data_IF_469263294440
#
_entry.id   IF_469263294440
#
_cell.length_a   1.000
_cell.length_b   1.000
_cell.length_c   1.000
_cell.angle_alpha   90.00
_cell.angle_beta   90.00
_cell.angle_gamma   90.00
#
_symmetry.space_group_name_H-M   'P 1'
#
loop_
_entity.id
_entity.type
_entity.pdbx_description
1 polymer ?
#
# COMPACT_ATOMS: atom_id res chain seq x y z
N UNK A 1 -10.82 -3.86 18.73
CA UNK A 1 -12.12 -4.54 17.96
C UNK A 1 -12.75 -4.02 16.66
N UNK A 2 -12.94 -2.65 16.68
CA UNK A 2 -14.09 -1.96 16.09
C UNK A 2 -13.27 -2.12 14.44
N UNK A 3 -12.08 -1.60 14.62
CA UNK A 3 -10.89 -1.63 13.30
C UNK A 3 -10.85 -2.77 12.42
N UNK A 4 -10.75 -4.16 13.43
CA UNK A 4 -10.59 -5.58 12.80
C UNK A 4 -12.20 -5.59 12.35
N UNK A 5 -13.33 -5.73 12.85
CA UNK A 5 -14.70 -5.59 12.48
C UNK A 5 -14.71 -4.71 10.98
N UNK A 6 -13.92 -3.63 10.82
CA UNK A 6 -14.02 -2.66 9.73
C UNK A 6 -13.58 -3.11 8.18
N UNK A 7 -12.14 -4.09 8.70
CA UNK A 7 -11.32 -4.41 7.90
C UNK A 7 -12.16 -5.65 8.13
N UNK A 8 -12.59 -6.51 8.62
CA UNK A 8 -13.61 -7.97 7.91
C UNK A 8 -14.87 -7.44 7.00
N UNK A 9 -14.96 -6.66 7.37
CA UNK A 9 -16.49 -6.07 6.66
C UNK A 9 -16.07 -5.55 4.81
N UNK A 10 -14.84 -4.62 5.06
CA UNK A 10 -14.71 -4.13 3.97
C UNK A 10 -13.86 -5.34 2.63
N UNK A 11 -12.89 -6.29 3.36
CA UNK A 11 -12.51 -7.28 2.89
C UNK A 11 -13.59 -8.56 2.38
N UNK A 12 -14.56 -8.55 3.08
CA UNK A 12 -15.86 -9.17 2.90
C UNK A 12 -16.48 -8.68 1.41
N UNK A 13 -16.72 -7.31 1.82
CA UNK A 13 -16.97 -6.78 0.60
C UNK A 13 -16.49 -6.86 -0.47
N UNK A 14 -15.21 -6.82 -0.66
CA UNK A 14 -14.21 -7.41 -2.12
C UNK A 14 -14.60 -9.02 -2.38
N UNK A 15 -14.53 -9.56 -1.39
CA UNK A 15 -14.65 -10.94 -1.91
C UNK A 15 -16.15 -11.32 -2.45
N UNK A 16 -17.23 -10.87 -1.91
CA UNK A 16 -18.30 -10.66 -2.32
C UNK A 16 -18.39 -10.44 -3.45
N UNK A 17 -18.29 -8.95 -3.65
CA UNK A 17 -18.10 -8.77 -5.24
C UNK A 17 -17.20 -9.32 -6.11
N UNK A 18 -16.12 -9.71 -5.98
CA UNK A 18 -15.74 -11.02 -6.36
C UNK A 18 -16.40 -12.01 -6.84
N UNK A 19 -16.95 -12.77 -5.90
CA UNK A 19 -17.30 -13.75 -5.96
C UNK A 19 -18.55 -14.19 -6.60
N UNK A 20 -19.53 -12.83 -6.90
CA UNK A 20 -20.94 -13.09 -7.10
C UNK A 20 -21.25 -11.58 -8.15
N UNK A 21 -20.55 -10.78 -7.72
CA UNK A 21 -20.06 -9.44 -9.10
C UNK A 21 -19.71 -9.72 -10.48
N UNK A 22 -19.64 -11.28 -10.81
CA UNK A 22 -18.97 -11.62 -12.31
C UNK A 22 -17.29 -11.52 -12.22
N UNK A 23 -16.81 -11.11 -11.41
CA UNK A 23 -15.35 -10.25 -11.82
C UNK A 23 -14.54 -11.86 -11.44
N UNK A 24 -15.41 -12.97 -10.86
CA UNK A 24 -14.28 -14.31 -10.92
C UNK A 24 -15.01 -14.75 -12.26
N UNK A 25 -15.78 -14.66 -12.83
CA UNK A 25 -16.10 -15.21 -14.49
C UNK A 25 -14.87 -14.31 -14.90
N UNK A 26 -14.35 -13.01 -15.00
CA UNK A 26 -13.64 -12.14 -15.96
C UNK A 26 -11.71 -12.29 -15.53
N UNK A 27 -11.77 -12.28 -14.14
CA UNK A 27 -10.33 -12.31 -13.71
C UNK A 27 -9.67 -13.55 -13.11
N UNK A 28 -11.20 -14.55 -13.35
CA UNK A 28 -10.60 -15.86 -11.83
C UNK A 28 -10.35 -15.69 -10.68
N UNK A 29 -8.95 -15.88 -10.60
CA UNK A 29 -8.47 -16.38 -8.93
C UNK A 29 -7.45 -14.89 -8.73
N UNK A 30 -7.60 -13.81 -9.55
CA UNK A 30 -6.36 -12.98 -9.19
C UNK A 30 -6.71 -12.35 -7.96
N UNK A 31 -7.77 -12.03 -7.40
CA UNK A 31 -8.00 -10.59 -6.64
C UNK A 31 -8.02 -11.45 -5.61
N UNK A 32 -8.25 -13.06 -4.94
CA UNK A 32 -7.85 -13.89 -3.55
C UNK A 32 -6.39 -14.47 -4.06
N UNK A 33 -5.49 -14.54 -4.50
CA UNK A 33 -4.29 -14.53 -5.22
C UNK A 33 -3.49 -13.33 -4.37
N UNK A 34 -3.97 -12.07 -5.01
CA UNK A 34 -3.11 -10.89 -4.39
C UNK A 34 -3.54 -10.50 -3.17
N UNK A 35 -4.24 -10.38 -2.41
CA UNK A 35 -4.91 -10.45 -1.09
C UNK A 35 -4.36 -11.07 -0.09
N UNK A 36 -4.06 -12.49 -0.51
CA UNK A 36 -3.44 -13.75 0.25
C UNK A 36 -1.68 -13.08 -0.06
N UNK A 37 -1.46 -12.68 -1.36
CA UNK A 37 0.32 -12.59 -1.44
C UNK A 37 0.29 -11.19 -0.83
N UNK A 38 -0.79 -10.13 -0.42
CA UNK A 38 -0.20 -8.82 0.40
C UNK A 38 -0.28 -8.74 1.73
N UNK A 39 -1.40 -9.81 2.15
CA UNK A 39 -1.38 -10.54 3.35
C UNK A 39 0.25 -11.14 3.95
N UNK A 40 0.76 -12.05 3.10
CA UNK A 40 1.99 -12.64 3.00
C UNK A 40 2.73 -11.37 3.12
N UNK A 41 2.99 -10.73 2.35
CA UNK A 41 4.19 -9.12 2.66
C UNK A 41 3.55 -8.56 3.81
N UNK A 42 2.70 -8.90 4.39
CA UNK A 42 3.16 -8.32 5.92
C UNK A 42 3.52 -8.65 6.49
N UNK A 43 3.66 -9.87 6.50
CA UNK A 43 4.48 -10.73 7.63
C UNK A 43 5.75 -10.70 7.51
N UNK A 44 6.34 -10.57 6.00
CA UNK A 44 7.71 -10.59 5.85
C UNK A 44 8.22 -9.38 5.83
N UNK A 45 7.33 -7.96 5.61
CA UNK A 45 8.05 -6.78 5.69
C UNK A 45 7.11 -5.67 6.49
N UNK A 46 6.37 -5.86 7.03
CA UNK A 46 6.12 -4.90 8.15
C UNK A 46 7.01 -4.54 9.63
N UNK A 47 7.49 -5.81 9.95
CA UNK A 47 8.55 -5.63 10.85
C UNK A 47 9.64 -4.96 10.93
N UNK A 48 10.04 -4.43 9.82
CA UNK A 48 11.22 -4.23 9.47
C UNK A 48 10.98 -2.75 9.29
N UNK A 49 9.89 -2.40 8.49
CA UNK A 49 9.26 -0.76 8.17
C UNK A 49 8.83 0.26 9.41
N UNK A 50 8.18 -1.05 10.39
CA UNK A 50 8.06 -0.30 12.09
C UNK A 50 8.72 0.38 12.26
N UNK A 51 10.08 -0.29 12.52
CA UNK A 51 11.10 0.02 12.86
C UNK A 51 11.89 1.32 11.98
N UNK A 52 12.15 1.41 10.89
CA UNK A 52 12.41 2.35 10.13
C UNK A 52 12.18 3.83 9.81
N UNK A 53 10.46 3.48 10.00
CA UNK A 53 9.51 4.40 9.90
C UNK A 53 9.31 4.85 11.37
N UNK A 54 9.63 4.61 12.56
CA UNK A 54 9.27 4.53 14.06
C UNK A 54 8.03 4.52 13.90
N UNK A 55 7.36 3.48 13.25
CA UNK A 55 5.93 2.89 13.55
C UNK A 55 5.75 1.60 14.65
N UNK A 56 4.71 2.30 15.59
CA UNK A 56 4.28 1.16 16.45
C UNK A 56 3.20 0.58 16.90
N UNK A 57 2.97 -0.15 16.82
CA UNK A 57 1.55 -1.17 17.94
C UNK A 57 1.81 -1.19 19.32
N UNK A 58 0.50 -1.11 20.33
CA UNK A 58 0.70 -2.01 21.23
C UNK A 58 1.20 -3.09 21.71
N UNK A 59 2.23 -3.06 22.51
CA UNK A 59 3.14 -3.84 22.93
C UNK A 59 2.30 -5.06 23.34
N UNK A 60 1.53 -4.82 24.37
CA UNK A 60 0.21 -5.58 25.11
C UNK A 60 -1.01 -5.88 23.70
N UNK A 61 -1.46 -6.44 22.80
CA UNK A 61 -2.25 -6.52 22.19
C UNK A 61 -3.53 -7.71 22.15
N UNK A 62 -4.30 -7.59 22.84
CA UNK A 62 -5.10 -8.73 22.73
C UNK A 62 -5.49 -9.52 20.91
N UNK A 63 -5.25 -8.85 20.14
CA UNK A 63 -5.12 -9.08 18.89
C UNK A 63 -3.51 -9.61 17.99
N UNK A 64 -2.34 -9.41 18.74
CA UNK A 64 -1.41 -9.88 18.88
C UNK A 64 -1.32 -11.19 17.75
N UNK A 65 -0.65 -11.25 16.74
CA UNK A 65 -0.23 -12.37 15.50
C UNK A 65 0.94 -12.97 15.83
N UNK A 66 1.78 -12.54 15.70
CA UNK A 66 2.85 -12.05 15.57
C UNK A 66 4.01 -11.40 16.20
N UNK A 67 5.14 -11.66 16.58
CA UNK A 67 6.58 -10.82 17.18
C UNK A 67 7.77 -11.13 16.35
N UNK A 68 8.14 -10.20 15.66
CA UNK A 68 9.30 -10.32 15.50
C UNK A 68 10.09 -8.72 15.45
N UNK A 69 11.48 -8.28 14.99
CA UNK A 69 11.84 -7.17 15.34
C UNK A 69 11.50 -6.54 16.36
N UNK A 70 11.51 -6.89 17.59
CA UNK A 70 10.70 -6.11 18.60
C UNK A 70 9.45 -5.47 18.64
N UNK A 71 8.69 -5.70 17.38
CA UNK A 71 7.70 -5.45 16.67
C UNK A 71 6.33 -6.50 17.35
N UNK A 72 5.29 -6.28 18.05
CA UNK A 72 3.99 -6.89 18.10
C UNK A 72 3.22 -6.11 17.05
N UNK A 73 2.98 -7.49 15.85
CA UNK A 73 2.43 -7.87 14.52
C UNK A 73 1.02 -7.83 15.10
N UNK A 74 -0.32 -7.02 15.02
CA UNK A 74 -1.60 -7.36 15.44
C UNK A 74 -2.37 -8.15 14.01
N UNK A 75 -3.40 -9.00 14.08
CA UNK A 75 -3.82 -9.79 13.19
C UNK A 75 -4.91 -9.14 12.37
N UNK A 76 -4.91 -7.78 12.53
CA UNK A 76 -5.55 -6.46 11.64
C UNK A 76 -4.57 -6.06 10.39
N UNK A 77 -3.63 -5.83 10.92
CA UNK A 77 -2.64 -5.86 9.60
C UNK A 77 -2.54 -6.94 8.61
N UNK A 78 -2.25 -7.80 8.18
CA UNK A 78 -2.18 -8.72 7.16
C UNK A 78 -3.20 -8.48 6.45
N UNK A 79 -4.72 -8.49 7.19
CA UNK A 79 -6.35 -7.89 6.60
C UNK A 79 -6.12 -6.80 6.34
N UNK A 80 -5.73 -5.94 6.85
CA UNK A 80 -5.61 -4.61 6.14
C UNK A 80 -4.68 -4.74 4.91
N UNK A 81 -3.44 -4.95 5.17
CA UNK A 81 -2.39 -5.40 3.72
C UNK A 81 -3.25 -6.09 2.46
N UNK A 82 -4.27 -6.66 2.58
CA UNK A 82 -4.93 -7.44 1.63
C UNK A 82 -6.38 -6.42 1.05
N UNK A 83 -7.01 -5.89 1.88
CA UNK A 83 -7.90 -5.35 1.35
C UNK A 83 -7.60 -3.48 0.63
N UNK A 84 -6.52 -2.85 1.98
CA UNK A 84 -6.08 -1.80 1.63
C UNK A 84 -5.39 -1.99 0.14
N UNK A 85 -3.78 -2.45 0.38
CA UNK A 85 -2.93 -2.65 -0.84
C UNK A 85 -3.11 -3.49 -1.69
N UNK A 86 -3.90 -4.79 -1.27
CA UNK A 86 -4.42 -5.82 -2.56
C UNK A 86 -5.41 -5.48 -3.35
N UNK A 87 -6.80 -4.45 -2.75
CA UNK A 87 -7.66 -4.13 -2.96
C UNK A 87 -7.31 -2.80 -4.08
N UNK A 88 -6.65 -1.81 -3.80
CA UNK A 88 -6.20 -0.75 -4.64
C UNK A 88 -5.09 -1.17 -5.46
N UNK A 89 -4.17 -1.88 -5.15
CA UNK A 89 -3.40 -2.46 -6.45
C UNK A 89 -4.36 -2.86 -7.35
N UNK A 90 -5.63 -3.89 -6.97
CA UNK A 90 -6.59 -4.40 -7.96
C UNK A 90 -7.34 -3.03 -8.99
N UNK A 91 -7.97 -2.59 -8.03
CA UNK A 91 -8.73 -1.57 -8.96
C UNK A 91 -7.96 -0.41 -9.85
N UNK A 92 -6.75 -0.42 -9.32
CA UNK A 92 -5.52 0.28 -10.12
C UNK A 92 -5.04 -0.57 -11.46
N UNK A 93 -5.29 -1.62 -11.31
CA UNK A 93 -4.64 -2.55 -12.10
C UNK A 93 -5.82 -2.60 -13.29
N UNK A 94 -7.48 -2.54 -12.60
CA UNK A 94 -8.24 -2.52 -14.03
C UNK A 94 -8.41 -1.05 -14.43
N UNK A 95 -8.37 -0.14 -13.56
CA UNK A 95 -8.34 0.95 -14.27
C UNK A 95 -7.19 1.57 -15.78
N UNK A 96 -6.33 0.88 -15.40
CA UNK A 96 -4.63 0.77 -16.19
C UNK A 96 -5.69 -0.29 -17.59
N UNK A 97 -6.06 -1.15 -17.14
CA UNK A 97 -6.24 -1.77 -18.33
C UNK A 97 -7.26 -1.49 -18.91
N UNK A 98 -8.32 -0.55 -18.54
CA UNK A 98 -9.29 -0.20 -18.80
C UNK A 98 -8.94 1.42 -19.87
N UNK A 99 -7.67 1.70 -19.94
CA UNK A 99 -7.02 2.78 -20.80
C UNK A 99 -7.58 4.05 -20.40
N UNK A 100 -6.94 3.75 -18.69
CA UNK A 100 -7.00 5.46 -17.96
C UNK A 100 -5.54 6.06 -18.53
N UNK A 101 -6.31 7.39 -18.16
CA UNK A 101 -5.81 8.85 -19.26
C UNK A 101 -4.83 9.22 -17.53
N UNK A 102 -3.44 10.24 -18.18
CA UNK A 102 -2.89 10.54 -16.73
C UNK A 102 -3.52 11.29 -15.46
N UNK A 103 -4.74 12.16 -15.94
CA UNK A 103 -5.69 12.71 -14.86
C UNK A 103 -6.13 11.74 -14.08
N UNK A 104 -6.57 10.51 -14.57
CA UNK A 104 -7.28 9.32 -13.71
C UNK A 104 -6.38 8.91 -12.73
N UNK A 105 -4.87 8.42 -13.13
CA UNK A 105 -4.62 8.12 -12.22
C UNK A 105 -3.92 8.86 -11.19
N UNK A 106 -3.54 10.31 -11.46
CA UNK A 106 -2.86 11.09 -10.46
C UNK A 106 -4.83 11.77 -9.39
N UNK A 107 -5.81 11.65 -9.89
CA UNK A 107 -7.27 11.99 -9.23
C UNK A 107 -6.95 11.09 -8.39
N UNK A 108 -7.48 9.12 -8.76
CA UNK A 108 -6.88 8.14 -8.07
C UNK A 108 -6.14 8.19 -7.00
N UNK A 109 -4.81 8.73 -7.05
CA UNK A 109 -3.64 8.47 -6.38
C UNK A 109 -3.72 9.79 -4.83
N UNK A 110 -4.43 10.78 -5.37
CA UNK A 110 -4.74 11.96 -5.11
C UNK A 110 -5.76 11.75 -3.48
N UNK A 111 -6.84 10.44 -4.21
CA UNK A 111 -8.01 10.19 -3.62
C UNK A 111 -7.36 8.75 -2.44
N UNK A 112 -6.48 8.41 -2.82
CA UNK A 112 -6.06 7.35 -2.42
C UNK A 112 -5.13 7.66 -0.83
N UNK A 113 -4.19 8.91 -1.38
CA UNK A 113 -3.34 9.50 0.11
C UNK A 113 -4.63 10.13 0.84
N UNK A 114 -5.58 10.89 0.48
CA UNK A 114 -6.60 11.29 1.36
C UNK A 114 -7.63 10.63 2.76
N UNK A 115 -7.42 9.13 1.77
CA UNK A 115 -8.18 7.66 2.15
C UNK A 115 -7.13 7.42 3.22
N UNK A 116 -6.09 7.06 2.84
CA UNK A 116 -4.83 6.28 3.54
C UNK A 116 -4.78 6.85 4.84
N UNK A 117 -4.55 8.48 4.65
CA UNK A 117 -4.37 9.43 5.53
C UNK A 117 -5.09 9.56 6.68
N UNK A 118 -6.20 9.38 6.25
CA UNK A 118 -7.63 9.27 7.07
C UNK A 118 -7.64 8.09 8.05
N UNK A 119 -7.69 7.09 7.20
CA UNK A 119 -7.51 5.64 7.74
C UNK A 119 -6.40 5.49 8.82
N UNK A 120 -5.44 5.79 8.66
CA UNK A 120 -4.23 5.92 9.65
C UNK A 120 -4.56 7.04 10.87
N UNK A 121 -4.57 7.96 10.47
CA UNK A 121 -4.99 8.99 11.50
C UNK A 121 -6.15 8.86 12.35
N UNK A 122 -7.64 7.91 11.99
CA UNK A 122 -8.50 6.73 12.95
C UNK A 122 -7.60 6.18 13.75
N UNK A 123 -6.81 5.00 13.25
CA UNK A 123 -5.93 4.08 13.76
C UNK A 123 -5.25 4.93 15.33
N UNK A 124 -4.52 6.29 14.75
CA UNK A 124 -3.72 7.01 15.54
C UNK A 124 -4.56 7.95 16.37
N UNK A 125 -5.56 8.28 16.32
CA UNK A 125 -6.57 8.72 17.74
C UNK A 125 -7.32 8.02 18.25
N UNK A 126 -7.62 6.69 17.93
CA UNK A 126 -7.91 5.57 18.60
C UNK A 126 -7.03 4.77 19.63
N UNK A 127 -5.51 5.26 19.24
CA UNK A 127 -4.66 4.48 20.11
C UNK A 127 -4.30 3.30 19.56
N UNK A 128 -4.67 2.61 18.36
CA UNK A 128 -4.43 1.44 17.67
C UNK A 128 -2.57 1.10 17.31
N UNK A 129 -2.27 2.34 16.92
CA UNK A 129 -0.99 2.45 16.14
C UNK A 129 -0.60 4.01 16.22
N UNK A 130 0.80 4.26 16.19
CA UNK A 130 1.32 5.63 16.46
C UNK A 130 2.56 5.58 15.72
N UNK A 131 2.98 7.06 15.01
CA UNK A 131 4.38 7.43 14.93
C UNK A 131 5.03 8.18 15.92
N UNK A 132 6.77 7.50 16.47
CA UNK A 132 7.22 8.43 17.46
C UNK A 132 8.42 8.69 17.11
N UNK A 133 9.01 9.72 17.83
CA UNK A 133 10.14 10.25 17.16
C UNK A 133 9.22 11.97 16.80
N UNK A 134 10.39 12.43 15.98
CA UNK A 134 10.17 13.75 15.12
C UNK A 134 10.16 13.59 13.92
N UNK A 135 8.83 13.39 13.91
CA UNK A 135 8.10 12.73 12.46
C UNK A 135 7.54 13.95 11.58
N UNK A 136 8.04 14.05 10.64
CA UNK A 136 7.78 15.72 9.63
C UNK A 136 6.30 15.43 9.30
N UNK A 137 5.34 16.56 9.18
CA UNK A 137 4.05 16.69 8.41
C UNK A 137 3.66 15.90 9.79
N UNK A 138 3.98 15.26 10.85
CA UNK A 138 3.10 15.06 11.56
C UNK A 138 2.58 15.81 12.84
N UNK A 139 1.22 16.90 12.10
CA UNK A 139 1.19 18.28 12.62
C UNK A 139 -0.53 17.65 13.12
N UNK A 140 -1.20 16.52 12.40
CA UNK A 140 -3.04 16.19 13.27
C UNK A 140 -3.23 14.37 12.61
N UNK A 141 -3.68 13.75 13.19
CA UNK A 141 -3.32 12.58 12.77
C UNK A 141 -2.00 12.02 12.47
N UNK A 142 -2.10 10.59 11.09
CA UNK A 142 -0.59 10.37 10.70
C UNK A 142 0.47 11.54 10.23
N UNK A 143 1.31 11.12 9.87
CA UNK A 143 2.36 11.74 8.67
C UNK A 143 1.98 12.03 7.97
N UNK A 144 1.79 13.20 6.87
CA UNK A 144 1.27 13.24 5.48
C UNK A 144 2.38 12.04 4.85
N UNK A 145 3.29 12.02 4.95
CA UNK A 145 4.24 11.42 4.27
C UNK A 145 4.00 10.19 3.75
N UNK A 146 3.60 9.50 4.86
CA UNK A 146 3.49 7.97 4.94
C UNK A 146 2.56 7.78 3.98
N UNK A 147 1.37 8.75 4.13
CA UNK A 147 0.33 8.17 3.01
C UNK A 147 0.47 8.07 1.67
N UNK A 148 1.77 9.30 1.28
CA UNK A 148 2.37 9.12 -0.38
C UNK A 148 3.02 7.93 -0.19
N UNK A 149 3.41 7.27 0.02
CA UNK A 149 4.27 6.18 -0.36
C UNK A 149 2.83 4.68 0.25
N UNK A 150 2.16 5.05 1.33
CA UNK A 150 1.30 3.98 1.12
C UNK A 150 0.71 3.53 -0.20
N UNK A 151 -0.04 4.95 -0.45
CA UNK A 151 -0.62 5.09 -1.79
C UNK A 151 0.39 4.53 -3.23
N UNK A 152 1.60 4.77 -3.15
CA UNK A 152 2.53 4.65 -4.26
C UNK A 152 2.66 3.23 -4.18
N UNK A 153 2.89 2.34 -3.00
CA UNK A 153 2.64 1.13 -3.58
C UNK A 153 1.82 0.40 -3.91
N UNK A 154 0.66 0.60 -3.67
CA UNK A 154 -0.84 0.11 -4.49
C UNK A 154 -0.78 0.86 -5.60
N UNK A 155 -0.20 1.75 -6.23
CA UNK A 155 0.01 1.81 -7.39
C UNK A 155 1.21 1.34 -8.01
N UNK A 156 2.17 1.12 -7.64
CA UNK A 156 3.13 0.35 -8.11
C UNK A 156 2.97 -0.60 -8.65
N UNK A 157 2.24 -1.54 -7.40
CA UNK A 157 1.75 -3.10 -7.41
C UNK A 157 0.61 -2.83 -8.79
N UNK A 158 -0.19 -2.20 -8.90
CA UNK A 158 -1.50 -2.06 -10.21
C UNK A 158 -0.98 -2.10 -11.22
N UNK A 159 0.32 -1.08 -11.30
CA UNK A 159 1.35 -1.37 -12.27
C UNK A 159 1.87 -2.52 -13.03
N UNK A 160 2.60 -3.31 -11.73
CA UNK A 160 3.07 -4.56 -12.03
C UNK A 160 2.16 -5.48 -12.53
N UNK A 161 0.83 -5.63 -11.81
CA UNK A 161 -0.57 -6.02 -12.66
C UNK A 161 -0.82 -6.03 -14.09
N UNK A 162 -0.54 -4.68 -14.76
CA UNK A 162 -0.89 -4.84 -15.61
C UNK A 162 0.07 -5.01 -16.75
N UNK A 163 1.58 -5.38 -16.65
CA UNK A 163 2.21 -5.66 -16.98
C UNK A 163 3.16 -7.06 -17.17
N UNK A 164 2.58 -7.82 -15.70
CA UNK A 164 2.89 -8.78 -15.77
C UNK A 164 1.78 -9.98 -16.30
N UNK A 165 0.69 -9.31 -15.63
CA UNK A 165 -0.48 -10.02 -15.66
C UNK A 165 -0.48 -11.21 -17.39
N UNK A 166 -0.45 -10.58 -18.51
CA UNK A 166 -0.64 -11.31 -19.86
C UNK A 166 0.38 -12.41 -19.75
N UNK A 167 1.78 -12.79 -18.87
CA UNK A 167 2.29 -13.43 -18.39
C UNK A 167 2.22 -14.63 -17.60
N UNK A 168 0.95 -14.45 -16.58
CA UNK A 168 1.14 -15.07 -15.35
C UNK A 168 -0.77 -15.86 -15.81
N UNK A 169 -0.16 -17.25 -16.55
CA UNK A 169 -1.27 -17.75 -16.87
C UNK A 169 -1.32 -19.74 -16.21
N UNK A 170 -2.32 -20.08 -16.00
CA UNK A 170 -2.29 -21.33 -15.16
C UNK A 170 -1.88 -21.58 -13.45
N UNK A 171 -0.56 -22.01 -13.37
CA UNK A 171 -0.13 -22.07 -12.03
C UNK A 171 0.96 -21.47 -12.21
N UNK A 172 1.36 -20.09 -13.14
CA UNK A 172 1.81 -19.45 -12.71
C UNK A 172 1.27 -18.10 -12.22
N UNK A 173 0.09 -18.08 -11.98
CA UNK A 173 -0.45 -17.05 -11.04
C UNK A 173 -0.41 -16.76 -9.88
N UNK A 174 0.59 -18.34 -9.31
CA UNK A 174 0.64 -18.70 -8.00
C UNK A 174 1.73 -17.46 -7.34
N UNK A 175 2.75 -16.64 -8.57
CA UNK A 175 3.43 -15.54 -8.52
C UNK A 175 2.44 -14.05 -8.01
N UNK A 176 1.74 -14.25 -7.72
CA UNK A 176 0.34 -13.30 -7.14
C UNK A 176 0.64 -13.25 -5.59
N UNK A 177 1.04 -14.23 -4.85
CA UNK A 177 1.38 -14.58 -3.62
C UNK A 177 2.58 -13.97 -3.23
N UNK A 178 3.65 -13.54 -4.28
CA UNK A 178 5.08 -12.91 -3.60
C UNK A 178 5.16 -12.02 -4.48
N UNK A 179 4.92 -11.81 -5.71
CA UNK A 179 4.91 -10.34 -6.18
C UNK A 179 4.64 -9.27 -5.33
N UNK A 180 3.69 -8.69 -4.57
CA UNK A 180 3.51 -7.81 -3.60
C UNK A 180 4.81 -7.96 -2.54
N UNK A 181 5.04 -8.63 -1.93
CA UNK A 181 6.51 -8.56 -1.55
C UNK A 181 7.92 -7.60 -2.24
N UNK A 182 7.58 -8.02 -3.34
CA UNK A 182 8.85 -7.58 -4.03
C UNK A 182 8.24 -6.18 -4.68
N UNK A 183 7.04 -5.60 -4.89
CA UNK A 183 6.78 -4.26 -5.00
C UNK A 183 6.78 -3.38 -4.16
N UNK A 184 6.05 -4.52 -2.86
CA UNK A 184 6.15 -3.33 -1.37
C UNK A 184 7.97 -3.28 -0.65
N UNK A 185 8.47 -3.97 -0.98
CA UNK A 185 9.50 -4.30 -0.39
C UNK A 185 10.50 -2.96 -1.03
N UNK A 186 10.28 -2.99 -2.28
CA UNK A 186 11.11 -2.10 -3.57
C UNK A 186 10.58 -0.58 -3.16
N UNK A 187 9.44 -0.66 -3.16
CA UNK A 187 8.84 1.06 -3.54
C UNK A 187 8.73 1.41 -1.76
N UNK A 188 8.51 1.15 -1.13
CA UNK A 188 8.25 1.70 -0.18
C UNK A 188 10.02 1.54 0.71
N UNK A 189 10.38 0.70 0.45
CA UNK A 189 12.07 0.94 1.39
C UNK A 189 13.08 1.94 -0.20
N UNK A 190 12.51 2.22 -1.45
CA UNK A 190 13.45 3.06 -1.90
C UNK A 190 12.53 4.69 -1.73
N UNK A 191 11.22 4.75 -1.76
CA UNK A 191 10.81 5.86 -1.38
C UNK A 191 10.75 6.55 0.35
N UNK A 192 10.55 6.02 1.11
CA UNK A 192 11.16 6.24 2.41
C UNK A 192 12.45 6.52 3.10
N UNK A 193 13.04 5.82 2.31
CA UNK A 193 14.58 6.13 2.39
C UNK A 193 14.76 7.50 3.27
N UNK A 194 14.88 8.48 2.22
CA UNK A 194 15.44 10.01 2.79
C UNK A 194 14.70 10.23 4.21
N UNK A 195 13.36 9.87 4.26
CA UNK A 195 12.61 10.27 5.85
C UNK A 195 13.54 9.26 6.83
N UNK A 196 13.77 8.03 5.96
CA UNK A 196 13.74 6.86 6.99
C UNK A 196 15.23 6.90 7.62
N UNK A 197 16.13 7.02 6.61
CA UNK A 197 17.86 7.58 6.89
C UNK A 197 17.76 9.31 7.72
N UNK A 198 16.84 10.54 7.65
CA UNK A 198 17.35 11.17 8.35
C UNK A 198 15.98 11.38 10.00
N UNK A 199 15.67 10.20 10.47
CA UNK A 199 15.09 9.72 11.40
C UNK A 199 15.28 9.24 12.30
N UNK A 200 16.26 8.17 11.99
CA UNK A 200 17.57 7.00 12.68
C UNK A 200 19.11 7.52 12.28
N UNK A 201 18.92 8.92 11.71
CA UNK A 201 20.84 9.50 11.88
C UNK A 201 20.71 10.61 12.94
N UNK A 202 20.14 11.00 13.51
CA UNK A 202 20.44 12.18 14.26
C UNK A 202 20.59 13.33 14.14
N UNK A 203 19.97 13.39 12.81
CA UNK A 203 19.81 14.73 12.33
C UNK A 203 19.14 16.01 12.61
N UNK A 204 19.64 17.24 12.48
CA UNK A 204 18.48 18.38 12.81
C UNK A 204 17.00 18.27 12.16
N UNK A 205 16.25 18.70 13.18
CA UNK A 205 14.96 18.60 12.66
C UNK A 205 14.37 19.36 11.34
N UNK A 206 15.44 20.29 10.41
CA UNK A 206 14.76 20.62 9.69
C UNK A 206 15.22 19.73 8.18
N UNK A 207 16.41 18.76 8.57
CA UNK A 207 16.86 18.07 7.74
C UNK A 207 16.08 16.70 7.62
N UNK A 208 15.19 16.20 8.80
CA UNK A 208 14.48 15.60 8.98
C UNK A 208 13.06 15.73 8.24
N UNK A 209 12.64 17.36 8.09
CA UNK A 209 11.59 17.48 7.61
C UNK A 209 12.28 17.84 5.87
N UNK A 210 13.22 18.07 5.51
CA UNK A 210 13.68 17.69 3.99
C UNK A 210 13.50 16.08 3.80
N UNK A 211 13.92 15.73 4.25
CA UNK A 211 13.63 13.97 4.65
C UNK A 211 12.33 13.67 3.82
N UNK A 212 11.29 14.18 5.21
CA UNK A 212 10.07 13.39 4.61
C UNK A 212 9.64 14.58 3.09
N UNK A 213 10.27 15.98 2.89
CA UNK A 213 9.52 16.74 1.52
C UNK A 213 10.38 15.81 0.53
N UNK A 214 11.68 15.12 0.67
CA UNK A 214 11.85 13.80 -0.61
C UNK A 214 11.31 13.02 -0.43
N UNK A 215 11.27 12.04 0.42
CA UNK A 215 10.02 10.74 0.23
C UNK A 215 8.87 11.52 -0.80
N UNK A 216 8.29 12.35 -0.45
CA UNK A 216 6.56 12.92 -0.74
C UNK A 216 6.85 12.91 -2.22
N UNK A 217 8.29 13.46 -2.97
CA UNK A 217 8.40 13.98 -4.14
C UNK A 217 9.40 12.50 -5.13
N UNK A 218 9.48 11.84 -4.88
CA UNK A 218 9.99 10.56 -4.90
C UNK A 218 8.77 10.27 -5.27
N UNK A 219 7.65 9.73 -4.13
CA UNK A 219 6.18 9.24 -4.49
C UNK A 219 5.54 9.57 -5.78
N UNK A 220 5.66 11.15 -6.10
CA UNK A 220 5.04 12.08 -6.98
C UNK A 220 6.24 11.58 -8.53
N UNK A 221 7.27 11.01 -8.29
CA UNK A 221 8.02 10.87 -9.41
C UNK A 221 7.55 9.39 -10.06
N UNK A 222 7.26 8.29 -9.03
CA UNK A 222 6.96 7.31 -9.13
C UNK A 222 5.58 7.26 -9.98
N UNK A 223 4.66 7.97 -9.50
CA UNK A 223 3.14 8.19 -9.96
C UNK A 223 3.23 8.75 -11.12
N UNK A 224 3.71 9.69 -11.43
CA UNK A 224 4.53 10.45 -12.71
C UNK A 224 4.64 9.28 -13.46
N UNK A 225 5.20 8.57 -13.28
CA UNK A 225 5.71 7.41 -14.58
C UNK A 225 4.83 6.40 -14.66
N UNK A 226 4.23 5.63 -13.69
CA UNK A 226 3.18 4.88 -13.70
C UNK A 226 1.48 5.81 -14.72
N UNK A 227 1.71 6.94 -14.09
CA UNK A 227 0.77 7.91 -15.24
C UNK A 227 1.32 7.63 -16.58
N UNK A 228 2.22 8.18 -17.29
CA UNK A 228 2.92 7.49 -18.18
C UNK A 228 2.91 6.71 -19.03
N UNK A 229 3.08 5.69 -18.01
CA UNK A 229 3.08 4.50 -18.72
C UNK A 229 1.52 3.75 -18.90
N UNK A 230 0.53 4.05 -17.81
CA UNK A 230 -0.90 4.43 -18.29
C UNK A 230 -1.15 4.79 -19.53
N UNK A 231 -0.87 5.90 -19.76
CA UNK A 231 -1.95 6.67 -21.17
C UNK A 231 -0.90 6.48 -22.37
N UNK A 232 0.26 5.82 -22.40
CA UNK A 232 1.06 5.33 -23.39
C UNK A 232 0.21 3.38 -23.56
N UNK A 233 0.03 2.87 -22.30
CA UNK A 233 -1.11 1.44 -22.61
C UNK A 233 -2.24 1.84 -23.30
N UNK A 234 -2.99 2.92 -22.78
CA UNK A 234 -4.48 3.50 -23.36
C UNK A 234 -3.90 3.79 -24.50
N UNK A 235 -3.17 4.10 -25.15
CA UNK A 235 -3.24 4.80 -26.87
C UNK A 235 -2.80 3.90 -27.59
N UNK A 236 -1.78 2.93 -27.10
CA UNK A 236 -1.49 1.89 -27.64
C UNK A 236 -2.92 0.59 -27.93
N UNK A 237 -4.08 0.65 -27.00
CA UNK A 237 -5.18 -0.36 -26.95
C UNK A 237 -6.33 0.68 -28.44
N UNK A 238 -6.38 2.06 -28.09
CA UNK A 238 -6.55 2.53 -29.30
C UNK A 238 -6.39 2.67 -30.72
N UNK A 239 -5.32 2.15 -30.81
CA UNK A 239 -4.76 2.19 -32.16
C UNK A 239 -4.73 0.93 -32.68
N UNK A 240 -5.33 -0.08 -31.84
CA UNK A 240 -5.05 -1.74 -32.61
C UNK A 240 -6.34 -2.03 -32.58
#
# INVERSE_FOLDING_TARGET
MIFLTGTIIIMSGFLLWWAFGGERKRKGWVMPLIFAGTALSSFMIEPIFDNTLLYWYPAENPLSYYRAYDRTIPLFVPLGYAWFFGGSAYIIWRVIEGGATKGRIWALFAGTVVADWLAVSICEWLGLSAFYGNQPYHVFGSPLWFSFCDATDGFVLGMALALFMPHLQGVRRLWLLVLPSFTYGSTLGSTSAPVSLALNSGWPTWAIWAGGTATMAMCLIVIHVVAQMSDARAKAVAAA
#
